data_IF_810131315816
#
_entry.id   IF_810131315816
#
_cell.length_a   1.000
_cell.length_b   1.000
_cell.length_c   1.000
_cell.angle_alpha   90.00
_cell.angle_beta   90.00
_cell.angle_gamma   90.00
#
_symmetry.space_group_name_H-M   'P 1'
#
loop_
_entity.id
_entity.type
_entity.pdbx_description
1 polymer ?
#
# COMPACT_ATOMS: atom_id res chain seq x y z
N UNK A 1 8.31 -14.22 31.87
CA UNK A 1 7.35 -15.41 31.21
C UNK A 1 7.07 -14.98 30.45
N UNK A 2 8.16 -16.36 29.61
CA UNK A 2 7.29 -16.64 27.89
C UNK A 2 6.62 -16.25 27.15
N UNK A 3 5.79 -15.86 26.94
CA UNK A 3 4.35 -15.78 25.80
C UNK A 3 4.39 -16.79 25.55
N UNK A 4 3.32 -17.35 25.99
CA UNK A 4 2.68 -18.32 25.38
C UNK A 4 2.23 -18.28 23.63
N UNK A 5 3.15 -18.60 23.37
CA UNK A 5 3.01 -18.48 21.55
C UNK A 5 1.25 -18.79 20.82
N UNK A 6 0.88 -18.04 20.17
CA UNK A 6 -0.66 -18.16 20.21
C UNK A 6 -1.08 -18.65 18.47
N UNK A 7 -0.15 -18.87 17.72
CA UNK A 7 -0.15 -19.41 16.67
C UNK A 7 0.59 -20.65 17.06
N UNK A 8 0.50 -21.77 15.80
CA UNK A 8 0.55 -23.19 15.73
C UNK A 8 2.01 -22.62 15.14
N UNK A 9 2.97 -23.64 14.74
CA UNK A 9 4.12 -23.53 13.64
C UNK A 9 4.08 -23.38 12.33
N UNK A 10 4.99 -22.77 12.09
CA UNK A 10 4.53 -22.28 10.21
C UNK A 10 4.42 -23.52 9.15
N UNK A 11 4.54 -25.29 9.22
CA UNK A 11 4.60 -26.01 8.58
C UNK A 11 3.35 -25.78 8.75
N UNK A 12 2.05 -25.86 9.87
CA UNK A 12 1.23 -26.20 10.28
C UNK A 12 0.19 -25.23 9.29
N UNK A 13 0.45 -23.82 9.25
CA UNK A 13 -0.22 -23.14 8.13
C UNK A 13 -0.03 -23.21 6.78
N UNK A 14 1.02 -23.67 6.68
CA UNK A 14 2.00 -23.81 5.12
C UNK A 14 1.00 -24.95 4.70
N UNK A 15 0.67 -25.97 5.49
CA UNK A 15 -0.09 -27.60 4.82
C UNK A 15 -1.53 -26.75 4.85
N UNK A 16 -1.85 -25.80 5.82
CA UNK A 16 -3.21 -25.20 5.96
C UNK A 16 -3.62 -24.09 4.67
N UNK A 17 -2.52 -23.46 4.20
CA UNK A 17 -2.25 -22.78 3.32
C UNK A 17 -2.59 -23.68 1.80
N UNK A 18 -2.23 -24.81 1.45
CA UNK A 18 -2.24 -25.46 0.66
C UNK A 18 -3.76 -26.21 0.18
N UNK A 19 -4.22 -26.23 1.35
CA UNK A 19 -6.05 -26.66 1.61
C UNK A 19 -7.11 -25.70 1.36
N UNK A 20 -6.12 -24.43 1.68
CA UNK A 20 -6.82 -23.01 1.28
C UNK A 20 -7.15 -22.78 -0.54
N UNK A 21 -6.02 -23.16 -1.01
CA UNK A 21 -5.75 -22.76 -2.09
C UNK A 21 -6.66 -23.78 -2.74
N UNK A 22 -6.32 -25.06 -2.46
CA UNK A 22 -7.31 -26.01 -3.27
C UNK A 22 -8.73 -26.01 -3.42
N UNK A 23 -9.38 -25.26 -1.94
CA UNK A 23 -10.94 -25.19 -1.79
C UNK A 23 -11.18 -24.17 -3.14
N UNK A 24 -9.93 -22.77 -3.40
CA UNK A 24 -9.89 -21.83 -4.21
C UNK A 24 -10.30 -21.93 -5.93
N UNK A 25 -9.73 -23.48 -5.75
CA UNK A 25 -9.64 -24.18 -7.38
C UNK A 25 -8.50 -23.57 -7.33
N UNK A 26 -7.08 -23.37 -7.15
CA UNK A 26 -5.68 -22.57 -7.52
C UNK A 26 -5.00 -23.89 -7.24
N UNK A 27 -4.12 -23.93 -8.53
CA UNK A 27 -3.12 -25.00 -8.36
C UNK A 27 -1.43 -24.69 -7.98
N UNK A 28 -1.38 -25.48 -7.15
CA UNK A 28 0.68 -25.20 -6.27
C UNK A 28 1.54 -24.31 -7.23
N UNK A 29 0.97 -24.45 -8.47
CA UNK A 29 2.01 -23.57 -9.47
C UNK A 29 1.41 -22.05 -9.77
N UNK A 30 0.44 -21.82 -9.25
CA UNK A 30 -0.93 -20.45 -9.27
C UNK A 30 -0.72 -19.96 -8.20
N UNK A 31 0.19 -20.13 -6.91
CA UNK A 31 0.29 -19.10 -5.66
C UNK A 31 1.84 -19.47 -5.40
N UNK A 32 2.45 -18.42 -4.53
CA UNK A 32 3.68 -18.45 -4.23
C UNK A 32 3.29 -17.94 -2.23
N UNK A 33 4.43 -18.02 -1.68
CA UNK A 33 4.31 -17.60 -0.33
C UNK A 33 6.22 -17.44 0.04
N UNK A 34 6.40 -16.31 0.74
CA UNK A 34 7.01 -15.97 1.61
C UNK A 34 7.21 -15.50 2.97
N UNK A 35 7.99 -15.81 3.92
CA UNK A 35 7.43 -15.69 5.62
C UNK A 35 9.28 -15.58 6.00
N UNK A 36 9.39 -14.34 6.63
CA UNK A 36 10.86 -13.97 7.29
C UNK A 36 10.22 -13.63 8.56
N UNK A 37 11.10 -13.25 9.47
CA UNK A 37 10.95 -13.20 10.99
C UNK A 37 9.96 -11.78 11.40
N UNK A 38 10.16 -11.16 10.30
CA UNK A 38 9.06 -9.37 10.55
C UNK A 38 7.80 -9.53 9.41
N UNK A 39 7.44 -10.53 8.53
CA UNK A 39 6.69 -10.41 7.86
C UNK A 39 6.32 -11.39 7.33
N UNK A 40 5.26 -11.44 6.25
CA UNK A 40 5.22 -12.62 4.86
C UNK A 40 3.97 -11.92 4.08
N UNK A 41 4.01 -12.65 3.14
CA UNK A 41 3.05 -12.87 1.88
C UNK A 41 2.61 -13.81 1.34
N UNK A 42 1.56 -13.64 0.71
CA UNK A 42 0.68 -15.07 -0.21
C UNK A 42 0.26 -14.29 -0.98
N UNK A 43 0.90 -15.15 -2.90
CA UNK A 43 0.53 -14.40 -3.54
C UNK A 43 -0.04 -15.36 -4.38
N UNK A 44 -1.27 -15.31 -5.60
CA UNK A 44 -1.71 -16.16 -6.26
C UNK A 44 -2.45 -15.94 -7.42
N UNK A 45 -2.86 -16.64 -8.34
CA UNK A 45 -3.40 -16.16 -9.50
C UNK A 45 -4.75 -16.80 -9.47
N UNK A 46 -5.69 -15.81 -9.84
CA UNK A 46 -7.48 -16.47 -9.35
C UNK A 46 -8.12 -15.80 -10.28
N UNK A 47 -8.46 -16.68 -11.61
CA UNK A 47 -10.08 -16.35 -13.04
C UNK A 47 -9.16 -15.01 -13.44
N UNK A 48 -7.85 -15.26 -13.76
CA UNK A 48 -6.90 -14.22 -14.37
C UNK A 48 -6.57 -13.14 -14.20
N UNK A 49 -6.49 -12.62 -12.55
CA UNK A 49 -5.85 -11.43 -11.95
C UNK A 49 -5.08 -12.19 -10.75
N UNK A 50 -4.08 -11.24 -10.60
CA UNK A 50 -3.15 -11.31 -9.99
C UNK A 50 -3.15 -11.15 -7.98
N UNK A 51 -3.39 -11.79 -6.85
CA UNK A 51 -3.72 -11.38 -5.75
C UNK A 51 -2.00 -11.44 -5.10
N UNK A 52 -2.07 -10.85 -4.05
CA UNK A 52 -0.99 -10.71 -3.02
C UNK A 52 -1.79 -10.07 -1.80
N UNK A 53 -1.42 -10.89 -0.64
CA UNK A 53 -1.94 -10.25 0.72
C UNK A 53 -0.49 -10.37 1.76
N UNK A 54 -0.20 -9.32 2.16
CA UNK A 54 1.06 -9.05 2.88
C UNK A 54 0.51 -8.59 4.45
N UNK A 55 1.57 -9.12 5.29
CA UNK A 55 1.64 -8.55 6.79
C UNK A 55 2.53 -8.59 7.35
N UNK A 56 2.76 -7.97 8.34
CA UNK A 56 4.02 -7.79 9.01
C UNK A 56 3.70 -7.03 10.73
N UNK A 57 4.57 -7.58 11.70
CA UNK A 57 4.65 -7.13 12.89
C UNK A 57 4.67 -5.78 12.71
N UNK A 58 5.56 -4.70 12.00
CA UNK A 58 5.24 -3.56 12.02
C UNK A 58 3.51 -3.32 11.40
N UNK A 59 3.25 -3.70 10.57
CA UNK A 59 1.74 -3.22 9.73
C UNK A 59 0.55 -3.60 10.99
N UNK A 60 1.09 -4.80 11.75
CA UNK A 60 0.17 -5.38 13.31
C UNK A 60 0.50 -4.24 14.92
N UNK A 61 1.14 -3.72 15.03
CA UNK A 61 1.73 -3.07 16.01
C UNK A 61 0.87 -1.64 15.17
N UNK A 62 1.02 -0.98 14.65
CA UNK A 62 0.69 0.25 13.99
C UNK A 62 -0.91 0.48 14.28
N UNK A 63 -1.38 -0.84 13.98
CA UNK A 63 -3.02 -0.57 14.38
C UNK A 63 -3.30 -1.02 15.64
N UNK A 64 -2.14 -1.57 16.55
CA UNK A 64 -2.45 -1.67 17.88
C UNK A 64 -2.60 -3.31 18.68
N UNK A 65 -2.45 -4.22 17.45
CA UNK A 65 -2.09 -5.40 17.92
C UNK A 65 -0.44 -5.60 17.89
N UNK A 66 -0.48 -6.56 18.88
CA UNK A 66 0.63 -6.89 19.89
C UNK A 66 1.07 -8.60 19.22
N UNK A 67 1.95 -7.94 18.26
CA UNK A 67 2.31 -9.06 17.03
C UNK A 67 4.17 -9.00 17.50
N UNK A 68 4.24 -10.29 17.70
CA UNK A 68 5.63 -10.42 17.67
C UNK A 68 6.77 -11.26 16.73
N UNK A 69 6.10 -11.69 15.53
CA UNK A 69 6.90 -13.15 15.11
C UNK A 69 6.30 -12.72 13.62
N UNK A 70 7.05 -12.81 12.31
CA UNK A 70 6.47 -12.99 11.21
C UNK A 70 5.50 -13.85 10.76
N UNK A 71 6.04 -15.10 11.38
CA UNK A 71 5.58 -16.65 11.53
C UNK A 71 3.97 -16.44 11.85
N UNK A 72 3.36 -15.41 12.77
CA UNK A 72 2.17 -15.37 13.39
C UNK A 72 1.07 -14.46 12.12
N UNK A 73 2.18 -13.95 11.85
CA UNK A 73 1.63 -12.45 10.68
C UNK A 73 1.39 -13.39 9.55
N UNK A 74 2.08 -14.84 9.43
CA UNK A 74 1.65 -15.82 8.03
C UNK A 74 0.50 -16.57 8.48
N UNK A 75 0.55 -16.81 10.04
CA UNK A 75 -0.68 -17.42 10.53
C UNK A 75 -2.47 -16.62 10.36
N UNK A 76 -2.07 -15.53 10.45
CA UNK A 76 -3.34 -14.06 10.42
C UNK A 76 -3.62 -14.24 8.83
N UNK A 77 -3.02 -13.96 8.17
CA UNK A 77 -3.14 -14.00 6.21
C UNK A 77 -3.70 -15.87 6.38
N UNK A 78 -3.33 -16.59 6.30
CA UNK A 78 -3.66 -17.83 6.00
C UNK A 78 -4.77 -18.34 6.64
N UNK A 79 -5.31 -17.43 8.02
CA UNK A 79 -6.77 -18.34 8.40
C UNK A 79 -7.72 -16.80 8.17
N UNK A 80 -7.39 -15.89 6.96
CA UNK A 80 -8.35 -14.80 6.67
C UNK A 80 -8.48 -15.03 5.13
N UNK A 81 -7.44 -15.86 4.67
CA UNK A 81 -8.14 -16.35 3.12
C UNK A 81 -8.62 -17.95 3.65
N UNK A 82 -8.54 -18.74 4.85
CA UNK A 82 -9.20 -19.50 4.95
C UNK A 82 -10.75 -19.29 5.42
N UNK A 83 -10.99 -18.06 5.91
CA UNK A 83 -12.43 -17.30 6.14
C UNK A 83 -12.91 -17.29 4.85
N UNK A 84 -12.04 -16.36 3.91
CA UNK A 84 -12.63 -16.46 2.28
C UNK A 84 -13.14 -17.56 1.54
N UNK A 85 -12.12 -18.47 1.62
CA UNK A 85 -12.61 -19.68 1.00
C UNK A 85 -13.72 -20.06 1.65
N UNK A 86 -13.90 -20.29 2.72
CA UNK A 86 -15.16 -20.63 3.33
C UNK A 86 -16.43 -19.91 3.18
N UNK A 87 -16.44 -18.82 2.89
CA UNK A 87 -17.53 -18.10 2.36
C UNK A 87 -17.89 -17.89 0.96
N UNK A 88 -16.52 -18.59 -0.12
CA UNK A 88 -16.80 -18.88 -1.30
C UNK A 88 -17.54 -20.24 -1.76
N UNK A 89 -17.13 -21.52 -0.63
CA UNK A 89 -17.29 -22.94 -0.55
C UNK A 89 -18.82 -22.79 0.25
N UNK A 90 -19.25 -21.70 0.84
CA UNK A 90 -20.74 -22.06 1.24
C UNK A 90 -22.15 -21.24 0.29
N UNK A 91 -21.48 -20.38 -0.62
CA UNK A 91 -22.11 -19.82 -1.62
C UNK A 91 -22.49 -18.34 -1.03
N UNK A 92 -22.03 -18.01 -0.13
CA UNK A 92 -22.64 -16.51 0.84
C UNK A 92 -22.33 -15.14 0.27
N UNK A 93 -20.64 -15.48 -1.13
CA UNK A 93 -20.51 -14.82 -1.90
C UNK A 93 -19.32 -15.02 -3.03
N UNK A 94 -19.09 -14.78 -3.98
CA UNK A 94 -18.21 -14.75 -5.29
C UNK A 94 -17.16 -14.40 -4.60
N UNK A 95 -15.93 -14.55 -4.34
CA UNK A 95 -14.42 -13.56 -4.43
C UNK A 95 -14.30 -12.97 -5.90
N UNK A 96 -14.93 -12.51 -6.72
CA UNK A 96 -15.03 -11.99 -8.02
C UNK A 96 -15.66 -11.26 -7.34
N UNK A 97 -16.99 -10.85 -6.94
CA UNK A 97 -17.64 -9.83 -6.77
C UNK A 97 -16.56 -8.72 -5.56
N UNK A 98 -16.25 -9.57 -4.58
CA UNK A 98 -15.50 -9.16 -3.25
C UNK A 98 -14.31 -7.88 -3.98
N UNK A 99 -13.28 -8.79 -4.80
CA UNK A 99 -12.57 -8.28 -5.73
C UNK A 99 -12.50 -7.40 -6.35
N UNK A 100 -13.36 -7.66 -7.05
CA UNK A 100 -14.10 -6.54 -8.03
C UNK A 100 -14.43 -5.08 -7.18
N UNK A 101 -14.67 -5.41 -5.90
CA UNK A 101 -14.42 -3.55 -4.73
C UNK A 101 -13.16 -3.33 -4.19
N UNK A 102 -12.38 -4.27 -4.38
CA UNK A 102 -10.46 -3.98 -3.76
C UNK A 102 -10.14 -3.54 -4.80
N UNK A 103 -10.26 -3.99 -6.30
CA UNK A 103 -9.74 -2.97 -7.18
C UNK A 103 -9.78 -1.84 -7.15
N UNK A 104 -10.55 -1.03 -6.13
CA UNK A 104 -10.38 0.40 -6.14
C UNK A 104 -9.65 0.44 -4.51
N UNK A 105 -8.35 0.44 -5.17
CA UNK A 105 -7.32 1.75 -5.65
C UNK A 105 -6.50 2.22 -6.60
N UNK A 106 -6.47 2.83 -7.28
CA UNK A 106 -5.22 2.83 -8.35
C UNK A 106 -3.65 2.74 -7.62
N UNK A 107 -2.72 2.49 -7.89
CA UNK A 107 -1.77 2.69 -6.77
C UNK A 107 -1.41 3.87 -6.34
N UNK A 108 -0.79 4.34 -4.71
CA UNK A 108 -0.99 6.02 -4.55
C UNK A 108 -0.30 6.42 -6.04
N UNK A 109 -0.51 7.42 -6.23
CA UNK A 109 -0.12 8.13 -7.74
C UNK A 109 0.81 8.91 -6.13
N UNK A 110 2.05 8.87 -6.86
CA UNK A 110 3.44 9.67 -6.17
C UNK A 110 3.19 10.82 -6.63
N UNK A 111 2.99 12.04 -5.88
CA UNK A 111 2.64 13.29 -6.14
C UNK A 111 4.18 13.59 -7.18
N UNK A 112 3.54 14.78 -7.84
CA UNK A 112 5.09 15.12 -8.88
C UNK A 112 5.86 15.72 -7.97
N UNK A 113 7.14 15.90 -8.19
CA UNK A 113 8.13 16.67 -7.40
C UNK A 113 7.70 18.26 -7.45
N UNK A 114 7.13 18.57 -8.24
CA UNK A 114 6.59 19.91 -7.72
C UNK A 114 6.25 20.43 -7.06
N UNK A 115 5.09 19.44 -6.28
CA UNK A 115 4.13 19.52 -5.14
C UNK A 115 4.59 19.62 -3.78
N UNK A 116 6.17 18.95 -3.55
CA UNK A 116 7.02 19.11 -2.52
C UNK A 116 7.41 20.54 -2.64
N UNK A 117 8.04 21.04 -3.63
CA UNK A 117 8.89 22.48 -3.61
C UNK A 117 7.86 23.41 -3.49
N UNK A 118 7.09 23.20 -3.76
CA UNK A 118 5.64 24.15 -3.91
C UNK A 118 5.11 23.90 -2.26
N UNK A 119 5.24 23.18 -1.44
CA UNK A 119 5.03 22.91 -0.22
C UNK A 119 3.22 22.25 -0.18
N UNK A 120 2.88 21.48 -1.37
CA UNK A 120 1.81 21.08 -1.96
C UNK A 120 1.76 19.49 -1.01
N UNK A 121 0.57 18.91 -0.01
CA UNK A 121 0.53 17.70 -0.20
C UNK A 121 -0.69 17.29 -1.49
N UNK A 122 -0.93 17.85 -2.08
CA UNK A 122 -1.93 17.49 -3.23
C UNK A 122 -1.47 18.13 -4.81
N UNK A 123 -2.41 17.62 -5.46
CA UNK A 123 -2.23 18.34 -7.07
C UNK A 123 -3.18 19.67 -6.76
N UNK A 124 -2.50 20.37 -7.38
CA UNK A 124 -2.69 21.82 -7.74
C UNK A 124 -4.25 21.57 -8.33
N UNK A 125 -5.35 22.65 -8.44
CA UNK A 125 -6.57 22.33 -8.67
C UNK A 125 -6.65 23.54 -9.92
N UNK A 126 -5.87 24.66 -9.77
CA UNK A 126 -5.92 26.32 -10.32
C UNK A 126 -4.88 26.46 -10.16
N UNK A 127 -4.40 27.78 -11.40
CA UNK A 127 -3.52 28.19 -11.21
C UNK A 127 -3.13 29.55 -10.10
N UNK A 128 -4.53 30.12 -9.40
CA UNK A 128 -3.97 30.87 -8.34
C UNK A 128 -3.48 30.10 -6.91
N UNK A 129 -3.71 28.94 -6.77
CA UNK A 129 -3.41 27.64 -5.86
C UNK A 129 -2.08 27.78 -6.03
N UNK A 130 -1.67 27.60 -7.30
CA UNK A 130 0.13 27.54 -7.70
C UNK A 130 0.89 28.93 -7.18
N UNK A 131 0.27 29.87 -7.56
CA UNK A 131 0.38 31.18 -7.60
C UNK A 131 0.33 31.89 -6.13
N UNK A 132 -0.19 30.70 -5.14
CA UNK A 132 -0.43 31.68 -4.27
C UNK A 132 0.51 30.44 -3.16
N UNK A 133 1.05 29.05 -3.33
CA UNK A 133 2.19 28.46 -2.69
C UNK A 133 3.42 28.74 -3.31
N UNK A 134 3.63 29.05 -4.09
CA UNK A 134 4.76 29.53 -4.82
C UNK A 134 4.90 30.88 -4.18
N UNK A 135 4.13 31.64 -4.06
CA UNK A 135 4.60 33.50 -2.64
C UNK A 135 4.90 33.19 -1.33
N UNK A 136 3.92 31.54 -1.04
CA UNK A 136 4.40 31.48 0.63
C UNK A 136 5.71 30.93 0.69
N UNK A 137 6.25 29.95 -0.28
CA UNK A 137 7.82 29.29 -0.16
C UNK A 137 8.72 30.12 -0.79
N UNK A 138 8.38 31.07 -1.71
CA UNK A 138 9.52 32.39 -1.76
C UNK A 138 9.65 33.04 -0.70
N UNK A 139 8.24 33.41 0.12
CA UNK A 139 8.56 34.48 1.08
C UNK A 139 9.29 33.87 2.32
N UNK A 140 9.22 32.81 2.41
CA UNK A 140 10.39 31.73 3.37
C UNK A 140 11.33 31.54 3.22
N UNK A 141 11.65 31.68 2.07
CA UNK A 141 13.35 30.75 1.63
C UNK A 141 13.31 32.17 0.42
N UNK A 142 13.42 33.25 0.59
CA UNK A 142 14.35 34.24 -0.21
C UNK A 142 15.46 34.68 0.37
N UNK A 143 16.63 34.68 -0.51
CA UNK A 143 17.70 34.92 -0.24
C UNK A 143 17.86 35.79 0.54
N UNK A 144 17.51 36.89 0.36
CA UNK A 144 17.21 38.36 1.37
C UNK A 144 17.17 37.66 2.86
N UNK A 145 16.54 37.04 2.90
CA UNK A 145 16.00 36.06 4.53
C UNK A 145 16.98 35.06 5.25
N UNK A 146 18.14 34.76 4.36
CA UNK A 146 18.89 33.55 4.63
C UNK A 146 18.58 32.23 3.96
N UNK A 147 17.64 32.69 3.01
CA UNK A 147 17.29 31.12 1.76
C UNK A 147 18.51 31.23 0.73
N UNK A 148 18.32 30.46 0.04
CA UNK A 148 19.23 29.64 -0.78
C UNK A 148 18.39 30.19 -2.21
N UNK A 149 20.00 30.80 -3.10
CA UNK A 149 19.46 31.39 -4.72
C UNK A 149 19.39 29.82 -5.47
N UNK A 150 19.59 28.20 -4.68
CA UNK A 150 19.67 27.34 -5.31
C UNK A 150 18.05 27.26 -5.54
N UNK A 151 17.83 26.97 -3.95
CA UNK A 151 16.20 27.07 -4.05
C UNK A 151 15.45 27.66 -4.31
N UNK A 152 15.19 29.27 -4.79
CA UNK A 152 14.83 30.17 -5.18
C UNK A 152 14.41 29.36 -7.13
N UNK A 153 15.62 28.93 -7.42
CA UNK A 153 15.47 28.90 -9.50
C UNK A 153 14.50 27.31 -8.97
N UNK A 154 15.00 26.25 -7.73
CA UNK A 154 14.21 24.83 -7.40
C UNK A 154 12.79 25.68 -7.86
N UNK A 155 12.24 26.42 -7.36
CA UNK A 155 11.06 26.81 -6.82
C UNK A 155 10.30 27.52 -8.01
N UNK A 156 11.35 28.22 -8.49
CA UNK A 156 10.86 28.75 -10.00
C UNK A 156 10.44 27.68 -11.13
N UNK A 157 11.23 27.13 -11.30
CA UNK A 157 11.24 25.79 -12.18
C UNK A 157 9.84 24.83 -11.97
N UNK A 158 10.02 24.70 -10.37
CA UNK A 158 8.62 23.76 -9.98
C UNK A 158 7.21 24.51 -10.25
N UNK A 159 7.40 25.89 -10.04
CA UNK A 159 6.10 26.68 -10.32
C UNK A 159 5.79 26.59 -11.96
N UNK A 160 6.96 26.27 -12.60
CA UNK A 160 6.58 26.40 -14.06
C UNK A 160 5.87 25.10 -14.86
N UNK A 161 6.51 24.02 -14.04
CA UNK A 161 5.96 22.42 -14.24
C UNK A 161 4.99 22.77 -13.89
N UNK A 162 4.48 22.76 -12.83
CA UNK A 162 3.65 22.76 -12.31
C UNK A 162 2.06 24.04 -13.16
N UNK A 163 2.27 24.76 -13.63
CA UNK A 163 1.40 25.51 -14.84
C UNK A 163 1.43 24.40 -16.01
N UNK A 164 2.13 23.99 -16.47
CA UNK A 164 2.46 23.12 -17.79
C UNK A 164 1.47 21.68 -17.33
N UNK A 165 1.87 21.43 -16.45
CA UNK A 165 1.00 19.89 -16.24
C UNK A 165 -0.82 20.15 -15.87
N UNK A 166 -1.05 21.84 -15.25
CA UNK A 166 -2.33 21.82 -15.43
C UNK A 166 -3.01 21.96 -16.54
N UNK A 167 -2.33 23.06 -17.36
CA UNK A 167 -2.54 23.07 -19.11
C UNK A 167 -2.82 21.58 -19.72
N UNK A 168 -1.54 21.08 -19.40
CA UNK A 168 -1.95 19.49 -20.31
C UNK A 168 -3.15 18.76 -19.52
N UNK A 169 -4.04 19.13 -18.75
CA UNK A 169 -4.84 18.47 -17.82
C UNK A 169 -6.54 19.08 -18.74
N UNK A 170 -6.21 20.18 -18.62
CA UNK A 170 -7.87 21.16 -19.21
C UNK A 170 -7.92 20.95 -20.94
#
# INVERSE_FOLDING_TARGET
>A
MAERKQYASLEFYEKKLGKVMERLGIEPEQYDWDCNRTGCWVQFHYKGSLYRFEHSVQNAQARGHNLSYGSDAFAQVVLALEDLARLVDRGIYDLQNWIAGMKSLPPAQSLPDFCAILGLDHLPQSEEEIKKAFREMAMVNHPDKGGSDVFMRALLAAKQEAEEWLRQRQ
#
